data_IF_863964821534
#
_entry.id   IF_863964821534
#
_cell.length_a   1.000
_cell.length_b   1.000
_cell.length_c   1.000
_cell.angle_alpha   90.00
_cell.angle_beta   90.00
_cell.angle_gamma   90.00
#
_symmetry.space_group_name_H-M   'P 1'
#
loop_
_entity.id
_entity.type
_entity.pdbx_description
1 polymer ?
#
# COMPACT_ATOMS: atom_id res chain seq x y z
N UNK A 1 -18.64 -18.79 9.76
CA UNK A 1 -17.46 -18.92 9.05
C UNK A 1 -16.75 -19.99 9.42
N UNK A 2 -16.31 -20.86 7.86
CA UNK A 2 -15.73 -22.39 8.73
C UNK A 2 -14.33 -21.25 9.13
N UNK A 3 -13.59 -21.20 10.00
CA UNK A 3 -12.41 -21.40 10.31
C UNK A 3 -11.12 -21.61 9.25
N UNK A 4 -10.29 -21.08 8.74
CA UNK A 4 -9.42 -20.57 7.98
C UNK A 4 -8.29 -22.23 8.31
N UNK A 5 -7.88 -22.84 7.41
CA UNK A 5 -7.03 -24.10 7.29
C UNK A 5 -5.51 -23.95 7.01
N UNK A 6 -4.24 -24.35 7.93
CA UNK A 6 -3.04 -24.58 6.98
C UNK A 6 -2.96 -25.32 6.29
N UNK A 7 -2.58 -25.89 4.94
CA UNK A 7 -2.12 -26.57 4.48
C UNK A 7 -0.54 -26.98 4.14
N UNK A 8 0.14 -28.16 4.71
CA UNK A 8 1.33 -28.07 4.60
C UNK A 8 2.48 -28.12 5.56
N UNK A 9 3.53 -28.48 5.13
CA UNK A 9 4.62 -28.54 6.87
C UNK A 9 4.80 -27.04 6.79
N UNK A 10 4.45 -26.79 8.23
CA UNK A 10 4.62 -25.23 8.51
C UNK A 10 5.57 -24.49 8.18
N UNK A 11 5.72 -23.66 6.98
CA UNK A 11 7.03 -22.71 6.66
C UNK A 11 6.40 -21.69 7.33
N UNK A 12 6.06 -21.80 8.40
CA UNK A 12 5.35 -20.50 9.48
C UNK A 12 6.30 -19.59 9.74
N UNK A 13 6.68 -18.53 8.83
CA UNK A 13 7.33 -17.23 9.54
C UNK A 13 6.76 -17.04 10.73
N UNK A 14 6.82 -17.13 11.82
CA UNK A 14 6.09 -16.45 13.13
C UNK A 14 6.97 -14.91 13.33
N UNK A 15 6.19 -14.10 13.48
CA UNK A 15 7.08 -12.64 13.99
C UNK A 15 5.95 -12.42 15.21
N UNK A 16 6.40 -11.43 15.78
CA UNK A 16 5.59 -11.44 17.64
C UNK A 16 5.32 -9.82 17.28
N UNK A 17 4.24 -9.06 17.57
CA UNK A 17 4.38 -7.92 17.34
C UNK A 17 3.49 -6.96 18.83
N UNK A 18 3.54 -5.95 18.77
CA UNK A 18 2.73 -5.22 19.99
C UNK A 18 1.33 -5.30 19.27
N UNK A 19 0.15 -5.76 20.27
CA UNK A 19 -1.69 -5.61 19.91
C UNK A 19 -1.93 -4.44 21.33
N UNK A 20 -2.42 -3.99 20.35
CA UNK A 20 -3.53 -3.06 21.82
C UNK A 20 -4.56 -3.20 21.86
N UNK A 21 -4.79 -3.97 22.97
CA UNK A 21 -5.62 -4.69 23.63
C UNK A 21 -6.88 -4.17 23.61
N UNK A 22 -8.33 -4.68 23.99
CA UNK A 22 -9.59 -3.88 23.26
C UNK A 22 -10.64 -4.27 22.17
N UNK A 23 -9.52 -5.07 21.13
CA UNK A 23 -10.19 -5.48 19.77
C UNK A 23 -10.05 -7.17 19.64
N UNK A 24 -11.18 -7.41 19.05
CA UNK A 24 -11.59 -8.65 18.88
C UNK A 24 -10.66 -9.30 17.88
N UNK A 25 -9.64 -10.35 17.96
CA UNK A 25 -9.22 -10.91 16.88
C UNK A 25 -9.36 -12.89 16.75
N UNK A 26 -10.00 -12.96 14.96
CA UNK A 26 -9.93 -14.63 15.48
C UNK A 26 -8.32 -15.21 14.79
N UNK A 27 -8.36 -16.37 14.92
CA UNK A 27 -6.89 -17.23 14.57
C UNK A 27 -7.70 -16.96 13.00
N UNK A 28 -6.55 -16.76 12.32
CA UNK A 28 -6.14 -16.69 10.85
C UNK A 28 -7.24 -15.00 10.14
N UNK A 29 -6.95 -14.14 11.53
CA UNK A 29 -7.21 -12.91 10.88
C UNK A 29 -6.42 -12.08 9.89
N UNK A 30 -6.85 -11.59 9.07
CA UNK A 30 -5.84 -10.47 8.30
C UNK A 30 -5.28 -9.51 9.30
N UNK A 31 -4.10 -9.46 9.24
CA UNK A 31 -3.65 -8.37 10.42
C UNK A 31 -2.90 -6.78 9.35
N UNK A 32 -2.89 -5.88 9.93
CA UNK A 32 -2.10 -5.62 9.65
C UNK A 32 -1.43 -4.03 10.46
N UNK A 33 -0.02 -3.46 10.81
CA UNK A 33 0.73 -2.94 10.90
C UNK A 33 0.19 -1.44 10.68
N UNK A 34 -0.26 -0.77 11.97
CA UNK A 34 -0.35 0.45 12.43
C UNK A 34 0.46 1.24 12.60
N UNK A 35 0.72 2.42 13.11
CA UNK A 35 1.77 3.39 13.52
C UNK A 35 3.12 2.38 14.53
N UNK A 36 2.11 1.85 15.46
CA UNK A 36 3.36 1.59 16.90
C UNK A 36 2.89 -0.30 16.91
N UNK A 37 1.35 -0.78 16.35
CA UNK A 37 0.73 -1.98 16.69
C UNK A 37 -0.07 -2.45 15.79
N UNK A 38 -0.09 -3.87 15.85
CA UNK A 38 -1.11 -4.33 14.63
C UNK A 38 -2.70 -5.41 15.00
N UNK A 39 -3.04 -4.62 14.40
CA UNK A 39 -4.85 -4.35 13.62
C UNK A 39 -5.56 -5.32 12.72
N UNK A 40 -6.78 -6.25 13.16
CA UNK A 40 -7.28 -6.58 12.00
C UNK A 40 -8.37 -5.73 11.05
N UNK A 41 -7.85 -6.30 9.78
CA UNK A 41 -8.78 -5.90 8.48
C UNK A 41 -9.94 -4.48 8.76
N UNK A 42 -10.76 -4.78 9.69
CA UNK A 42 -12.18 -4.69 9.49
C UNK A 42 -11.35 -3.25 10.52
N UNK A 43 -10.62 -3.14 11.29
CA UNK A 43 -10.15 -1.54 11.91
C UNK A 43 -9.24 -1.08 11.23
N UNK A 44 -8.91 -1.10 10.11
CA UNK A 44 -8.33 0.23 9.07
C UNK A 44 -9.42 1.01 9.09
N UNK A 45 -9.07 2.22 9.43
CA UNK A 45 -9.98 3.55 8.81
C UNK A 45 -10.08 3.65 7.34
N UNK A 46 -11.31 3.89 7.22
CA UNK A 46 -11.85 4.27 5.71
C UNK A 46 -11.14 5.50 4.81
N UNK A 47 -10.49 4.89 3.58
CA UNK A 47 -10.01 6.23 2.87
C UNK A 47 -10.83 6.39 1.94
N UNK A 48 -12.17 6.14 1.60
CA UNK A 48 -13.60 7.32 1.08
C UNK A 48 -13.78 6.10 -0.08
N UNK A 49 -12.57 5.16 -0.44
CA UNK A 49 -12.67 4.32 -1.90
C UNK A 49 -12.47 2.91 -1.51
N UNK A 50 -12.86 1.16 -1.71
CA UNK A 50 -12.06 0.29 -1.95
C UNK A 50 -10.90 0.20 -2.33
N UNK A 51 -10.28 0.60 -3.62
CA UNK A 51 -9.14 0.55 -4.12
C UNK A 51 -8.41 1.21 -2.79
N UNK A 52 -8.66 2.31 -2.65
CA UNK A 52 -7.92 3.27 -1.14
C UNK A 52 -7.08 2.35 -0.44
N UNK A 53 -8.60 1.45 0.73
CA UNK A 53 -8.95 0.73 1.32
C UNK A 53 -7.53 -0.61 0.79
N UNK A 54 -7.62 -0.72 0.11
CA UNK A 54 -7.07 -1.95 -0.67
C UNK A 54 -5.52 -2.11 -0.22
N UNK A 55 -4.83 -1.05 -1.32
CA UNK A 55 -3.96 -0.36 -1.31
C UNK A 55 -3.15 0.40 0.27
N UNK A 56 -4.16 0.93 1.10
CA UNK A 56 -3.60 1.03 2.38
C UNK A 56 -2.90 -0.40 2.95
N UNK A 57 -3.81 -1.18 3.13
CA UNK A 57 -3.60 -2.42 3.71
C UNK A 57 -2.87 -3.31 3.44
N UNK A 58 -2.93 -3.37 2.14
CA UNK A 58 -1.70 -4.28 1.23
C UNK A 58 -0.01 -4.01 1.24
N UNK A 59 -0.12 -2.36 1.44
CA UNK A 59 1.09 -1.77 1.94
C UNK A 59 1.54 -2.24 3.26
N UNK A 60 0.83 -2.00 4.35
CA UNK A 60 0.75 -2.33 5.81
C UNK A 60 0.91 -4.07 6.15
N UNK A 61 0.39 -4.48 5.30
CA UNK A 61 -0.03 -6.16 5.93
C UNK A 61 1.26 -6.56 6.18
N UNK A 62 0.52 -7.42 7.87
CA UNK A 62 1.68 -7.84 8.59
C UNK A 62 1.33 -9.67 9.08
N UNK A 63 0.52 -9.95 8.56
CA UNK A 63 -0.02 -11.18 8.39
C UNK A 63 -0.87 -11.67 9.17
N UNK A 64 -1.11 -12.88 9.23
CA UNK A 64 -2.36 -13.69 10.03
C UNK A 64 -2.08 -13.92 10.97
N UNK A 65 -3.59 -13.62 12.03
CA UNK A 65 -2.96 -13.98 13.73
C UNK A 65 -2.57 -15.58 13.55
N UNK A 66 -1.87 -15.39 14.35
CA UNK A 66 -1.63 -16.80 15.14
C UNK A 66 -2.59 -17.47 16.42
N UNK A 67 -2.80 -16.23 17.24
CA UNK A 67 -3.75 -16.33 18.17
C UNK A 67 -5.23 -15.40 18.24
N UNK A 68 -6.12 -16.06 19.35
CA UNK A 68 -7.23 -15.10 19.48
C UNK A 68 -7.12 -14.23 20.66
N UNK A 69 -8.15 -13.06 20.16
CA UNK A 69 -8.28 -12.09 21.38
C UNK A 69 -9.45 -12.33 21.57
N UNK A 70 -9.72 -11.87 22.68
CA UNK A 70 -11.23 -11.53 22.71
C UNK A 70 -11.55 -9.76 22.99
N UNK A 71 -12.74 -9.25 22.89
CA UNK A 71 -12.80 -7.82 23.08
C UNK A 71 -12.66 -7.50 24.59
N UNK A 72 -12.94 -8.51 25.96
CA UNK A 72 -12.45 -8.51 26.85
C UNK A 72 -11.32 -9.05 27.61
N UNK A 73 -10.07 -8.87 26.54
CA UNK A 73 -8.98 -8.85 27.12
C UNK A 73 -8.23 -7.46 26.54
N UNK A 74 -8.52 -6.77 27.79
CA UNK A 74 -8.29 -4.96 27.72
C UNK A 74 -6.42 -5.37 27.85
N UNK A 75 -5.86 -6.26 27.84
CA UNK A 75 -4.12 -5.69 28.46
C UNK A 75 -3.55 -5.95 27.03
N UNK A 76 -2.55 -4.82 26.77
CA UNK A 76 -2.04 -4.10 25.73
C UNK A 76 -0.99 -6.28 25.84
N UNK A 77 -0.71 -6.33 24.53
CA UNK A 77 -0.26 -7.62 24.52
C UNK A 77 1.20 -7.59 23.65
N UNK A 78 2.77 -7.27 23.98
CA UNK A 78 3.45 -6.88 23.41
C UNK A 78 4.19 -7.80 22.19
N UNK A 79 3.39 -9.16 22.58
CA UNK A 79 4.31 -10.35 21.69
C UNK A 79 2.86 -10.90 21.55
N UNK A 80 2.06 -10.53 20.75
CA UNK A 80 1.00 -10.76 19.72
C UNK A 80 1.85 -11.84 18.51
N UNK A 81 1.15 -13.24 18.22
CA UNK A 81 1.91 -14.35 17.63
C UNK A 81 1.35 -13.72 16.05
N UNK A 82 1.61 -13.66 14.89
CA UNK A 82 1.40 -13.27 13.31
C UNK A 82 2.69 -14.17 12.89
N UNK A 83 1.88 -15.08 11.42
CA UNK A 83 2.03 -15.69 10.68
C UNK A 83 2.51 -14.86 9.59
N UNK A 84 3.80 -14.15 9.29
CA UNK A 84 4.04 -13.21 7.88
C UNK A 84 4.40 -14.02 6.65
N UNK A 85 4.69 -15.18 6.68
CA UNK A 85 4.71 -16.21 5.57
C UNK A 85 4.19 -17.76 6.06
N UNK A 86 2.99 -17.95 5.22
CA UNK A 86 2.32 -18.66 5.51
C UNK A 86 1.10 -19.54 4.14
N UNK A 87 1.43 -20.51 3.77
CA UNK A 87 0.11 -20.48 3.11
C UNK A 87 -1.65 -21.76 3.66
N UNK A 88 -2.22 -20.45 3.32
CA UNK A 88 -3.90 -20.81 4.32
C UNK A 88 -4.95 -20.82 3.16
N UNK A 89 -5.92 -21.42 3.25
CA UNK A 89 -7.43 -21.75 3.17
C UNK A 89 -7.74 -20.84 3.35
N UNK A 90 -8.65 -19.28 2.67
CA UNK A 90 -9.35 -18.30 2.95
C UNK A 90 -10.79 -18.40 2.37
N UNK A 91 -11.88 -17.79 2.68
CA UNK A 91 -12.98 -17.15 1.74
C UNK A 91 -12.85 -16.57 0.90
N UNK A 92 -13.43 -16.53 -0.24
CA UNK A 92 -13.24 -15.75 -1.19
C UNK A 92 -14.76 -15.64 -1.73
N UNK A 93 -14.34 -14.24 -2.62
CA UNK A 93 -15.51 -13.58 -3.47
C UNK A 93 -15.63 -15.07 -4.60
N UNK A 94 -16.80 -15.41 -4.99
CA UNK A 94 -17.17 -16.91 -5.71
C UNK A 94 -16.00 -16.16 -6.99
N UNK A 95 -14.90 -16.89 -7.44
CA UNK A 95 -14.39 -16.74 -9.01
C UNK A 95 -13.51 -17.78 -9.21
N UNK A 96 -12.82 -18.26 -10.04
CA UNK A 96 -11.98 -18.77 -10.44
C UNK A 96 -10.38 -18.69 -10.64
N UNK A 97 -9.85 -19.64 -10.46
CA UNK A 97 -8.34 -18.81 -10.13
C UNK A 97 -7.69 -20.31 -10.91
N UNK A 98 -6.32 -19.43 -11.46
CA UNK A 98 -5.09 -20.23 -12.09
C UNK A 98 -3.96 -20.09 -11.10
N UNK A 99 -3.27 -21.04 -11.27
CA UNK A 99 -2.17 -20.98 -9.86
C UNK A 99 -1.15 -19.59 -10.47
N UNK A 100 -1.06 -18.92 -9.02
CA UNK A 100 -0.48 -17.67 -8.90
C UNK A 100 -0.97 -16.52 -9.50
N UNK A 101 -2.30 -16.00 -9.21
CA UNK A 101 -3.15 -15.05 -9.56
C UNK A 101 -2.94 -14.55 -8.07
N UNK A 102 -2.99 -13.27 -8.55
CA UNK A 102 -3.31 -12.46 -6.98
C UNK A 102 -4.60 -12.08 -6.70
N UNK A 103 -4.23 -12.18 -4.93
CA UNK A 103 -5.48 -12.12 -4.51
C UNK A 103 -5.41 -10.38 -3.35
N UNK A 104 -6.80 -9.68 -2.98
CA UNK A 104 -6.69 -8.57 -2.03
C UNK A 104 -7.72 -9.09 -1.17
N UNK A 105 -7.64 -8.08 -0.20
CA UNK A 105 -8.18 -8.27 1.21
C UNK A 105 -9.52 -7.76 0.05
N UNK A 106 -11.06 -8.35 0.94
CA UNK A 106 -12.08 -7.66 0.67
C UNK A 106 -12.86 -6.26 1.24
N UNK A 107 -13.52 -5.54 0.40
CA UNK A 107 -14.53 -4.53 1.20
C UNK A 107 -15.64 -5.13 1.76
N UNK A 108 -15.79 -4.86 3.03
CA UNK A 108 -17.22 -5.68 3.14
C UNK A 108 -18.59 -4.55 3.04
N UNK A 109 -19.43 -5.80 2.38
CA UNK A 109 -20.68 -4.57 2.15
C UNK A 109 -21.13 -3.32 2.63
N UNK A 110 -20.94 -3.33 3.44
CA UNK A 110 -21.20 -1.57 4.14
C UNK A 110 -20.27 -0.67 3.62
N UNK A 111 -18.82 -1.02 2.92
CA UNK A 111 -18.34 -0.08 2.00
C UNK A 111 -17.48 1.20 2.67
N UNK A 112 -17.61 0.39 4.29
CA UNK A 112 -16.71 1.58 4.89
C UNK A 112 -15.37 0.43 5.57
N UNK A 113 -15.21 -0.77 5.71
CA UNK A 113 -14.54 -1.30 6.62
C UNK A 113 -13.60 -2.73 5.50
N UNK A 114 -12.60 -3.35 5.67
CA UNK A 114 -12.02 -4.87 5.16
C UNK A 114 -12.79 -5.81 5.69
N UNK A 115 -13.26 -7.05 5.31
CA UNK A 115 -13.26 -8.03 5.67
C UNK A 115 -11.71 -8.79 6.61
N UNK A 116 -12.19 -9.39 8.11
CA UNK A 116 -10.86 -9.87 8.54
C UNK A 116 -10.56 -11.31 7.74
N UNK A 117 -11.36 -11.75 7.41
CA UNK A 117 -11.47 -13.41 6.96
C UNK A 117 -11.47 -13.27 5.08
N UNK A 118 -11.60 -12.55 4.34
CA UNK A 118 -11.82 -13.05 3.06
C UNK A 118 -11.34 -11.94 2.04
N UNK A 119 -10.84 -13.03 0.97
CA UNK A 119 -10.26 -12.27 -0.61
C UNK A 119 -10.93 -12.47 -1.60
N UNK A 120 -10.51 -11.90 -2.51
CA UNK A 120 -10.54 -11.13 -4.31
C UNK A 120 -9.55 -11.37 -4.48
N UNK A 121 -9.92 -11.82 -6.18
CA UNK A 121 -8.91 -11.69 -7.35
C UNK A 121 -8.93 -10.55 -7.19
N UNK A 122 -7.39 -10.15 -7.82
CA UNK A 122 -7.01 -9.08 -8.44
C UNK A 122 -6.23 -8.62 -9.51
N UNK A 123 -6.21 -7.97 -10.19
CA UNK A 123 -5.34 -8.02 -11.23
C UNK A 123 -4.14 -6.92 -11.38
N UNK A 124 -4.07 -6.13 -10.22
CA UNK A 124 -3.07 -5.07 -9.71
C UNK A 124 -1.97 -5.49 -8.72
N UNK A 125 -0.96 -5.45 -8.81
CA UNK A 125 -0.01 -5.83 -7.71
C UNK A 125 -0.17 -4.82 -6.91
N UNK A 126 -0.69 -3.32 -6.87
CA UNK A 126 -0.48 -3.14 -5.67
C UNK A 126 -1.61 -2.96 -4.15
N UNK A 127 -2.68 -4.06 -4.82
CA UNK A 127 -3.88 -4.83 -3.94
C UNK A 127 -3.13 -6.02 -3.43
N UNK A 128 -2.37 -6.38 -3.81
CA UNK A 128 -2.18 -7.71 -3.18
C UNK A 128 -1.56 -7.91 -2.17
N UNK A 129 -2.22 -9.14 -1.23
CA UNK A 129 -1.54 -9.49 -0.10
C UNK A 129 -1.00 -10.75 -0.15
N UNK A 130 -1.12 -11.43 -0.85
CA UNK A 130 -0.87 -12.87 -1.95
C UNK A 130 -0.90 -13.95 -3.37
N UNK A 131 -0.51 -14.40 -3.06
CA UNK A 131 -0.70 -15.56 -4.42
C UNK A 131 -1.49 -16.74 -4.33
N UNK A 132 -2.13 -17.46 -5.33
CA UNK A 132 -2.75 -18.68 -5.21
C UNK A 132 -1.79 -19.83 -5.30
N UNK A 133 -1.67 -20.66 -4.62
CA UNK A 133 -1.30 -21.68 -4.80
C UNK A 133 -1.74 -22.78 -6.08
N UNK A 134 -2.78 -22.91 -6.05
CA UNK A 134 -3.57 -23.69 -6.34
C UNK A 134 -5.09 -23.58 -7.36
N UNK A 135 -4.94 -24.33 -8.67
CA UNK A 135 -5.89 -24.20 -9.44
C UNK A 135 -7.35 -24.06 -9.45
N UNK A 136 -8.32 -23.63 -9.55
CA UNK A 136 -9.61 -23.53 -9.29
C UNK A 136 -10.69 -23.41 -10.70
N UNK A 137 -10.41 -24.26 -11.67
CA UNK A 137 -11.24 -24.65 -12.81
C UNK A 137 -12.37 -24.04 -13.07
N UNK A 138 -13.46 -24.37 -11.51
CA UNK A 138 -14.74 -23.95 -11.16
C UNK A 138 -14.97 -22.95 -10.36
N UNK A 139 -15.84 -22.14 -10.10
CA UNK A 139 -16.10 -20.82 -9.29
C UNK A 139 -16.22 -21.47 -7.73
N UNK A 140 -15.18 -21.12 -6.97
CA UNK A 140 -14.86 -21.58 -5.75
C UNK A 140 -15.32 -20.36 -4.26
N UNK A 141 -15.28 -20.44 -3.48
CA UNK A 141 -15.92 -19.67 -2.48
C UNK A 141 -14.74 -19.57 -1.22
N UNK A 142 -13.98 -21.03 -1.25
CA UNK A 142 -12.26 -21.08 -0.57
C UNK A 142 -11.54 -21.26 -1.61
N UNK A 143 -10.33 -20.59 -1.40
CA UNK A 143 -9.26 -20.51 -2.51
C UNK A 143 -7.72 -20.80 -1.13
N UNK A 144 -6.89 -21.64 -1.61
CA UNK A 144 -5.66 -21.71 -0.88
C UNK A 144 -4.50 -20.60 -1.86
N UNK A 145 -4.53 -19.58 -0.63
CA UNK A 145 -3.21 -19.05 -0.59
C UNK A 145 -2.13 -19.19 -0.14
N UNK A 146 -0.62 -18.39 -0.80
CA UNK A 146 0.59 -17.69 -0.37
C UNK A 146 0.15 -16.40 0.26
N UNK A 147 0.49 -16.35 1.35
CA UNK A 147 0.43 -14.77 1.58
C UNK A 147 1.65 -14.52 2.36
N UNK A 148 2.01 -13.19 2.50
CA UNK A 148 3.47 -12.93 3.08
C UNK A 148 3.37 -11.51 3.15
N UNK A 149 3.49 -11.43 4.58
CA UNK A 149 3.28 -9.93 5.05
C UNK A 149 4.45 -9.01 4.02
N UNK A 150 4.04 -7.52 4.17
CA UNK A 150 4.28 -6.34 3.26
C UNK A 150 6.11 -6.36 3.58
N UNK A 151 6.03 -6.30 4.82
CA UNK A 151 7.70 -6.34 5.62
C UNK A 151 8.74 -7.27 4.96
N UNK A 152 8.37 -8.40 4.78
CA UNK A 152 8.77 -9.48 4.20
C UNK A 152 8.99 -9.48 2.46
N UNK A 153 8.01 -8.77 1.64
CA UNK A 153 7.94 -8.65 0.59
C UNK A 153 8.79 -7.47 -0.12
N UNK A 154 8.94 -6.69 0.92
CA UNK A 154 9.38 -5.60 0.64
C UNK A 154 10.67 -4.83 1.55
N UNK A 155 11.80 -6.40 1.71
CA UNK A 155 13.05 -6.16 2.92
C UNK A 155 13.83 -4.82 2.67
N UNK A 156 13.63 -3.94 1.64
CA UNK A 156 14.23 -2.59 1.43
C UNK A 156 12.99 -1.45 2.23
N UNK A 157 11.31 -1.90 2.22
CA UNK A 157 10.64 -0.98 2.96
C UNK A 157 10.57 -1.15 4.70
N UNK A 158 10.94 -0.50 5.33
CA UNK A 158 11.25 -0.68 6.82
C UNK A 158 9.48 -0.39 7.09
N UNK A 159 8.37 -0.85 7.33
CA UNK A 159 7.38 -0.72 8.21
C UNK A 159 6.72 0.48 9.52
N UNK A 160 7.79 1.04 9.88
CA UNK A 160 7.94 2.02 10.84
C UNK A 160 8.48 3.17 9.93
N UNK A 161 8.99 3.08 8.82
CA UNK A 161 9.51 4.52 8.34
C UNK A 161 8.75 4.60 6.89
N UNK A 162 8.12 4.06 6.51
CA UNK A 162 7.60 4.39 5.35
C UNK A 162 7.63 3.34 3.80
N UNK A 163 7.01 3.08 3.32
CA UNK A 163 6.78 2.34 2.06
C UNK A 163 8.42 2.86 1.01
N UNK A 164 9.33 1.68 1.06
CA UNK A 164 9.99 1.88 -0.38
C UNK A 164 9.70 1.88 -1.61
N UNK A 165 9.28 3.39 -2.29
CA UNK A 165 9.49 3.83 -3.06
C UNK A 165 10.11 2.85 -4.15
N UNK A 166 9.35 1.89 -4.58
CA UNK A 166 9.02 1.62 -6.39
C UNK A 166 7.59 2.33 -7.39
N UNK A 167 7.47 3.49 -5.79
CA UNK A 167 6.17 3.69 -6.36
C UNK A 167 6.02 3.92 -7.73
N UNK A 168 5.15 3.79 -8.68
CA UNK A 168 5.39 3.75 -10.38
C UNK A 168 5.09 4.92 -10.89
N UNK A 169 4.84 5.09 -12.26
CA UNK A 169 4.74 6.20 -12.88
C UNK A 169 3.07 6.35 -13.50
N UNK A 170 2.61 8.43 -12.83
CA UNK A 170 1.63 8.81 -13.56
C UNK A 170 1.69 9.47 -14.99
N UNK A 171 0.82 9.40 -15.38
CA UNK A 171 0.93 10.07 -16.82
C UNK A 171 -0.16 10.89 -17.18
N UNK A 172 -0.18 12.24 -17.35
CA UNK A 172 -0.94 12.55 -16.89
C UNK A 172 -1.01 14.57 -17.69
N UNK A 173 -2.30 14.73 -18.75
CA UNK A 173 -1.92 15.75 -19.38
C UNK A 173 -2.70 17.19 -18.13
N UNK A 174 -2.38 17.91 -18.02
CA UNK A 174 -2.68 18.56 -16.83
C UNK A 174 -3.86 20.38 -17.60
N UNK A 175 -4.92 20.12 -16.78
CA UNK A 175 -5.54 21.27 -16.63
C UNK A 175 -5.72 22.00 -16.09
N UNK A 176 -4.85 21.66 -14.76
CA UNK A 176 -4.86 23.00 -13.40
C UNK A 176 -3.64 22.51 -12.47
N UNK A 177 -3.48 22.96 -11.82
CA UNK A 177 -2.51 22.93 -10.72
C UNK A 177 -2.24 21.61 -9.94
N UNK A 178 -1.43 21.06 -10.06
CA UNK A 178 -1.28 19.60 -9.68
C UNK A 178 -0.92 19.75 -8.08
N UNK A 179 -1.65 19.49 -6.78
CA UNK A 179 -0.66 18.84 -5.82
C UNK A 179 -0.57 17.13 -5.55
N UNK A 180 0.84 16.81 -5.41
CA UNK A 180 1.43 15.90 -4.84
C UNK A 180 1.09 15.06 -3.39
N UNK A 181 1.41 14.10 -2.98
CA UNK A 181 0.66 13.13 -1.77
C UNK A 181 2.02 12.41 -1.55
N UNK A 182 2.06 11.87 -0.44
CA UNK A 182 2.65 10.95 -0.13
C UNK A 182 2.69 9.07 -1.19
N UNK A 183 0.95 9.60 -1.14
CA UNK A 183 0.83 8.17 -1.49
C UNK A 183 1.17 8.32 -3.24
N UNK A 184 1.34 9.06 -3.98
CA UNK A 184 1.56 9.53 -5.54
C UNK A 184 2.61 8.44 -6.21
N UNK A 185 2.22 8.08 -7.20
CA UNK A 185 3.59 7.72 -8.40
C UNK A 185 4.98 8.60 -7.59
N UNK A 186 5.67 7.96 -8.09
CA UNK A 186 7.19 8.40 -7.52
C UNK A 186 7.58 9.36 -9.11
N UNK A 187 7.16 8.92 -10.11
CA UNK A 187 7.50 9.42 -11.35
C UNK A 187 6.20 9.97 -11.99
N UNK A 188 6.50 10.98 -12.21
CA UNK A 188 5.92 12.37 -12.76
C UNK A 188 5.95 12.71 -14.70
N UNK A 189 4.65 12.05 -15.41
CA UNK A 189 5.05 12.12 -16.50
C UNK A 189 4.13 13.07 -17.12
N UNK A 190 4.58 14.36 -16.77
CA UNK A 190 3.16 15.65 -17.12
C UNK A 190 3.12 16.37 -18.16
N UNK A 191 2.35 16.20 -19.00
CA UNK A 191 1.98 17.59 -19.86
C UNK A 191 1.30 18.73 -19.33
N UNK A 192 1.83 19.73 -19.53
CA UNK A 192 1.13 21.04 -18.85
C UNK A 192 -0.01 21.24 -19.30
N UNK A 193 0.02 20.98 -20.22
CA UNK A 193 -1.74 20.76 -21.63
C UNK A 193 -1.79 22.86 -21.78
N UNK A 194 -1.12 23.53 -22.39
CA UNK A 194 -1.24 24.50 -23.33
C UNK A 194 -0.78 25.97 -22.21
N UNK A 195 -0.24 25.73 -20.71
CA UNK A 195 0.12 26.30 -19.97
C UNK A 195 1.27 25.88 -18.93
N UNK A 196 2.00 26.92 -18.80
CA UNK A 196 2.74 26.56 -17.43
C UNK A 196 1.96 26.12 -15.91
N UNK A 197 2.55 25.63 -15.11
CA UNK A 197 1.33 24.63 -13.89
C UNK A 197 3.06 24.62 -13.03
N UNK A 198 1.90 24.82 -11.77
CA UNK A 198 2.28 24.59 -10.68
C UNK A 198 2.86 22.94 -10.07
N UNK A 199 3.34 22.49 -9.74
CA UNK A 199 2.97 21.21 -9.20
C UNK A 199 3.64 21.08 -7.53
N UNK A 200 2.65 21.03 -6.66
CA UNK A 200 3.14 21.14 -5.39
C UNK A 200 3.62 19.87 -4.47
N UNK A 201 4.51 19.34 -3.57
CA UNK A 201 4.54 18.13 -2.78
C UNK A 201 4.55 18.24 -1.59
N UNK A 202 4.50 17.20 -0.77
CA UNK A 202 3.96 17.05 -0.07
C UNK A 202 4.91 17.76 1.08
N UNK A 203 4.28 17.72 2.64
CA UNK A 203 4.92 17.95 3.14
C UNK A 203 5.94 17.62 4.11
N UNK A 204 6.90 18.38 4.08
CA UNK A 204 8.34 17.78 4.77
C UNK A 204 8.87 16.73 5.46
N UNK A 205 7.72 17.03 6.79
CA UNK A 205 7.36 16.31 7.95
C UNK A 205 7.19 14.71 7.39
N UNK A 206 6.17 14.60 6.52
CA UNK A 206 5.70 13.51 5.76
C UNK A 206 6.63 12.30 5.11
N UNK A 207 7.40 13.29 4.23
CA UNK A 207 8.49 12.62 3.11
C UNK A 207 9.54 12.83 3.59
N UNK A 208 10.22 12.36 4.85
CA UNK A 208 11.94 11.80 4.94
C UNK A 208 12.50 11.04 4.41
N UNK A 209 13.11 10.78 3.42
CA UNK A 209 13.87 10.01 2.78
C UNK A 209 13.18 9.22 0.78
N UNK A 210 12.40 10.52 0.69
CA UNK A 210 11.43 10.51 -0.14
C UNK A 210 11.56 10.87 -1.43
N UNK A 211 11.13 10.64 -2.86
CA UNK A 211 11.68 11.81 -3.80
C UNK A 211 10.86 11.69 -4.74
N UNK A 212 10.61 12.34 -5.70
CA UNK A 212 9.87 11.92 -6.87
C UNK A 212 10.81 12.80 -7.84
N UNK A 213 10.23 11.80 -9.03
CA UNK A 213 10.89 12.44 -10.58
C UNK A 213 9.68 12.93 -11.30
N UNK A 214 10.24 14.39 -11.79
CA UNK A 214 8.96 15.10 -12.62
C UNK A 214 9.51 15.16 -14.05
N UNK A 215 8.96 14.20 -14.73
CA UNK A 215 9.20 14.56 -16.32
C UNK A 215 8.63 15.55 -17.22
N UNK A 216 8.84 16.47 -17.44
CA UNK A 216 7.79 17.46 -18.43
C UNK A 216 7.74 17.33 -19.55
N UNK A 217 6.35 16.69 -20.14
CA UNK A 217 6.11 16.09 -21.85
C UNK A 217 5.62 17.40 -22.48
N UNK A 218 5.52 18.37 -22.33
CA UNK A 218 5.00 19.48 -22.64
C UNK A 218 5.15 19.39 -24.76
N UNK A 219 4.38 19.76 -25.07
CA UNK A 219 4.70 20.19 -26.46
C UNK A 219 4.58 21.99 -26.91
N UNK A 220 5.22 22.57 -25.96
CA UNK A 220 5.00 23.63 -26.27
C UNK A 220 6.34 24.53 -24.85
N UNK A 221 6.94 25.01 -25.26
CA UNK A 221 7.03 26.25 -23.87
C UNK A 221 6.96 26.40 -22.55
N UNK A 222 6.44 25.44 -22.14
CA UNK A 222 5.94 25.20 -21.10
C UNK A 222 6.34 24.99 -19.66
N UNK A 223 6.66 25.62 -18.52
CA UNK A 223 7.52 25.39 -17.58
C UNK A 223 6.53 24.68 -16.38
N UNK A 224 7.15 23.38 -15.58
CA UNK A 224 6.36 22.98 -14.07
C UNK A 224 7.16 24.04 -13.72
N UNK A 225 6.66 24.75 -12.83
CA UNK A 225 7.00 25.23 -11.31
C UNK A 225 6.97 24.32 -9.78
N UNK A 226 7.92 23.54 -9.24
CA UNK A 226 7.64 22.59 -8.40
C UNK A 226 7.60 23.43 -6.98
N UNK A 227 6.62 23.30 -6.35
CA UNK A 227 6.73 24.07 -4.97
C UNK A 227 6.89 23.28 -4.23
N UNK A 228 6.98 23.94 -2.85
CA UNK A 228 6.46 23.23 -1.28
C UNK A 228 5.23 23.51 -0.76
N UNK A 229 4.42 22.64 0.49
CA UNK A 229 3.31 22.70 0.35
C UNK A 229 3.44 23.78 1.14
N UNK A 230 4.40 24.85 1.52
CA UNK A 230 4.02 26.36 1.92
C UNK A 230 4.59 27.36 0.75
N UNK A 231 3.83 27.29 -0.29
CA UNK A 231 4.10 27.68 -1.67
C UNK A 231 5.36 27.97 -2.44
N UNK A 232 6.25 27.52 -1.33
CA UNK A 232 7.64 28.22 -1.72
C UNK A 232 8.20 27.62 -2.75
N UNK A 233 8.93 27.84 -4.19
CA UNK A 233 9.44 27.50 -5.85
C UNK A 233 10.68 26.71 -5.14
N UNK A 234 10.70 25.71 -5.19
CA UNK A 234 11.74 24.28 -4.90
C UNK A 234 12.57 24.34 -6.42
N UNK A 235 11.96 24.07 -7.82
CA UNK A 235 12.48 24.06 -9.09
C UNK A 235 11.84 24.48 -10.10
N UNK A 236 11.99 24.61 -11.32
CA UNK A 236 11.60 24.84 -11.97
C UNK A 236 11.97 23.74 -13.40
N UNK A 237 11.34 23.03 -13.93
CA UNK A 237 11.73 21.79 -14.55
C UNK A 237 11.04 22.61 -16.25
N UNK A 238 11.69 22.62 -17.21
CA UNK A 238 11.39 23.45 -18.49
C UNK A 238 10.56 22.49 -18.79
N UNK A 239 10.60 22.92 -20.60
CA UNK A 239 9.74 21.77 -21.85
C UNK A 239 11.19 20.67 -21.70
N UNK A 240 11.00 19.66 -21.78
CA UNK A 240 11.78 18.38 -22.21
C UNK A 240 12.74 17.74 -21.53
N UNK A 241 12.84 18.61 -19.92
CA UNK A 241 13.46 18.48 -18.86
C UNK A 241 12.74 17.23 -17.85
N UNK A 242 13.42 16.68 -16.83
CA UNK A 242 13.23 16.31 -16.05
C UNK A 242 13.97 16.77 -14.30
N UNK A 243 13.65 16.39 -13.57
CA UNK A 243 13.60 17.32 -11.99
C UNK A 243 13.80 15.89 -11.32
N UNK A 244 14.57 15.75 -10.64
CA UNK A 244 13.99 14.96 -9.27
C UNK A 244 14.57 15.86 -8.33
N UNK A 245 13.77 15.78 -7.01
CA UNK A 245 12.95 16.36 -5.91
C UNK A 245 13.10 15.58 -4.84
N UNK A 246 14.33 15.73 -3.95
CA UNK A 246 13.88 14.65 -2.49
C UNK A 246 14.12 15.45 -1.36
N UNK A 247 13.39 14.56 -0.51
CA UNK A 247 13.23 15.98 0.57
C UNK A 247 14.30 14.98 2.50
N UNK A 248 14.85 15.52 2.72
CA UNK A 248 15.36 15.28 4.45
C UNK A 248 14.46 15.37 5.72
N UNK A 249 12.92 15.26 4.99
CA UNK A 249 12.33 15.51 6.48
C UNK A 249 11.81 17.17 6.95
N UNK A 250 12.46 18.30 6.29
CA UNK A 250 12.73 19.14 6.69
C UNK A 250 12.73 20.16 5.10
N UNK A 251 13.29 20.15 4.58
CA UNK A 251 13.23 20.90 3.23
C UNK A 251 13.13 19.99 1.91
N UNK A 252 12.42 20.33 0.43
CA UNK A 252 12.60 19.69 -0.48
C UNK A 252 14.15 20.43 -0.99
N UNK A 253 14.72 19.53 -1.82
CA UNK A 253 16.00 19.80 -3.06
C UNK A 253 15.78 19.45 -4.19
N UNK A 254 16.41 20.05 -5.44
CA UNK A 254 16.08 19.86 -6.42
C UNK A 254 17.27 19.53 -7.04
N UNK A 255 17.54 18.41 -7.85
CA UNK A 255 18.56 17.94 -9.06
C UNK A 255 17.81 17.59 -9.87
N UNK A 256 18.75 18.72 -11.23
CA UNK A 256 18.54 19.14 -12.59
C UNK A 256 19.07 18.49 -13.47
N UNK A 257 18.90 17.71 -14.54
CA UNK A 257 19.90 17.47 -15.35
C UNK A 257 18.62 17.40 -16.79
N UNK A 258 20.08 17.76 -17.83
CA UNK A 258 19.41 17.99 -19.49
C UNK A 258 19.56 16.68 -20.01
N UNK A 259 17.85 16.72 -20.83
CA UNK A 259 17.98 15.43 -21.54
C UNK A 259 18.94 15.33 -23.18
N UNK A 260 19.55 14.00 -22.93
CA UNK A 260 20.26 14.02 -24.14
C UNK A 260 19.73 13.63 -25.05
#
# INVERSE_FOLDING_TARGET
MTTPQITGPSIETESHAAFDGTIAVDMYDLMFHDSDDVKPASSQADKGTALKNQVAFARNFAGLALDARLVTDTDADTNFPLATHIIAVMDCTSATFEKGDMVAAVEAASGTALENQKVVKTLDPTLAIGRVTKRYASATTRVECEFIAAQIRNMAANPAKGPLVCGGSNVETLTANKTLTVDDARVQVLDPGGAARDVTLPAEALSYGDSFIIDNTADAAEAITVKDDSPATVGTVSQNEVGIFFCDGTTWRMLQGARV
#
